data_IF_064098900303
#
_entry.id   IF_064098900303
#
_cell.length_a   1.000
_cell.length_b   1.000
_cell.length_c   1.000
_cell.angle_alpha   90.00
_cell.angle_beta   90.00
_cell.angle_gamma   90.00
#
_symmetry.space_group_name_H-M   'P 1'
#
loop_
_entity.id
_entity.type
_entity.pdbx_description
1 polymer ?
#
# COMPACT_ATOMS: atom_id res chain seq x y z
N UNK A 1 40.00 23.60 7.63
CA UNK A 1 38.79 23.07 7.22
C UNK A 1 37.72 23.49 7.91
N UNK A 2 36.68 24.67 7.95
CA UNK A 2 35.64 24.36 8.93
C UNK A 2 34.49 23.86 8.39
N UNK A 3 33.68 22.79 9.00
CA UNK A 3 32.87 22.68 9.22
C UNK A 3 31.44 22.87 9.38
N UNK A 4 30.71 23.60 8.17
CA UNK A 4 29.52 24.30 8.36
C UNK A 4 28.51 22.91 9.05
N UNK A 5 28.54 23.09 10.28
CA UNK A 5 27.30 22.61 11.03
C UNK A 5 25.65 23.33 10.79
N UNK A 6 25.23 23.14 9.67
CA UNK A 6 23.81 23.60 9.89
C UNK A 6 23.03 23.04 10.98
N UNK A 7 22.57 23.65 12.00
CA UNK A 7 21.84 23.41 13.09
C UNK A 7 20.87 24.37 12.78
N UNK A 8 19.99 23.23 12.36
CA UNK A 8 18.10 23.02 11.70
C UNK A 8 17.64 22.95 13.32
N UNK A 9 17.42 24.09 13.85
CA UNK A 9 16.61 24.95 15.16
C UNK A 9 15.36 24.37 14.39
N UNK A 10 14.49 23.25 15.19
CA UNK A 10 13.53 23.25 15.81
C UNK A 10 12.78 24.57 16.61
N UNK A 11 12.38 25.27 15.69
CA UNK A 11 11.49 26.03 16.73
C UNK A 11 10.44 25.34 17.33
N UNK A 12 10.50 25.19 18.25
CA UNK A 12 8.98 24.39 19.56
C UNK A 12 8.96 25.57 19.61
N UNK A 13 7.99 26.48 18.84
CA UNK A 13 6.55 27.47 19.50
C UNK A 13 5.74 26.54 19.61
N UNK A 14 5.79 26.42 20.97
CA UNK A 14 4.27 25.70 21.59
C UNK A 14 2.99 26.71 21.10
N UNK A 15 2.62 26.51 20.39
CA UNK A 15 1.36 26.77 19.64
C UNK A 15 0.47 26.06 20.27
N UNK A 16 -0.48 26.54 21.29
CA UNK A 16 -2.19 26.26 21.48
C UNK A 16 -2.44 25.86 20.37
N UNK A 17 -2.94 24.16 19.83
CA UNK A 17 -3.41 24.11 18.58
C UNK A 17 -4.85 24.28 19.19
N UNK A 18 -5.17 25.31 18.79
CA UNK A 18 -6.88 25.36 18.29
C UNK A 18 -6.50 25.41 17.61
N UNK A 19 -7.82 24.11 16.41
CA UNK A 19 -8.09 23.44 15.50
C UNK A 19 -7.70 24.07 14.20
N UNK A 20 -6.65 23.12 13.52
CA UNK A 20 -6.18 23.60 12.39
C UNK A 20 -7.08 23.90 11.45
N UNK A 21 -8.08 24.75 11.32
CA UNK A 21 -8.94 25.35 10.25
C UNK A 21 -8.21 24.72 9.13
N UNK A 22 -9.00 23.66 8.30
CA UNK A 22 -8.25 23.39 6.90
C UNK A 22 -8.97 24.54 6.14
N UNK A 23 -7.67 25.24 5.27
CA UNK A 23 -7.75 26.64 4.97
C UNK A 23 -8.52 26.15 3.94
N UNK A 24 -9.56 27.03 3.84
CA UNK A 24 -10.65 27.17 2.08
C UNK A 24 -9.86 27.29 1.25
N UNK A 25 -9.54 26.31 0.36
CA UNK A 25 -8.75 26.72 -0.82
C UNK A 25 -10.27 26.92 -1.61
N UNK A 26 -10.25 28.40 -2.07
CA UNK A 26 -10.71 28.85 -2.80
C UNK A 26 -10.88 28.12 -4.05
N UNK A 27 -11.31 26.95 -4.51
CA UNK A 27 -11.19 26.67 -5.69
C UNK A 27 -13.15 25.98 -5.96
N UNK A 28 -13.31 26.59 -6.88
CA UNK A 28 -14.98 26.10 -7.67
C UNK A 28 -15.35 24.52 -7.29
N UNK A 29 -15.80 24.57 -5.95
CA UNK A 29 -16.18 22.98 -5.48
C UNK A 29 -17.40 22.38 -6.30
N UNK A 30 -16.63 21.03 -6.48
CA UNK A 30 -17.85 20.74 -7.49
C UNK A 30 -19.18 20.26 -7.10
N UNK A 31 -19.88 20.13 -8.39
CA UNK A 31 -21.15 19.83 -7.92
C UNK A 31 -21.42 18.88 -6.71
N UNK A 32 -21.30 19.08 -6.13
CA UNK A 32 -21.71 17.89 -4.77
C UNK A 32 -23.03 17.13 -5.48
N UNK A 33 -23.08 16.22 -5.46
CA UNK A 33 -24.48 15.42 -5.60
C UNK A 33 -25.36 16.20 -4.33
N UNK A 34 -26.51 15.89 -4.51
CA UNK A 34 -28.06 16.33 -3.72
C UNK A 34 -27.52 15.63 -2.79
N UNK A 35 -27.38 13.92 -2.83
CA UNK A 35 -27.84 13.37 -1.30
C UNK A 35 -26.09 13.41 -0.44
N UNK A 36 -24.73 13.88 -0.89
CA UNK A 36 -24.14 14.11 -0.27
C UNK A 36 -23.98 15.32 0.99
N UNK A 37 -24.88 16.62 -0.15
CA UNK A 37 -25.70 17.77 1.25
C UNK A 37 -26.41 17.07 1.81
N UNK A 38 -27.71 16.58 1.42
CA UNK A 38 -28.49 15.88 2.04
C UNK A 38 -27.69 15.19 3.30
N UNK A 39 -26.98 14.14 3.23
CA UNK A 39 -26.45 13.28 3.96
C UNK A 39 -25.38 14.23 5.53
N UNK A 40 -24.72 15.40 5.01
CA UNK A 40 -24.14 15.51 5.90
C UNK A 40 -25.32 16.52 7.02
N UNK A 41 -26.73 16.53 6.19
CA UNK A 41 -27.92 17.46 7.15
C UNK A 41 -28.01 16.55 7.99
N UNK A 42 -28.32 15.15 7.55
CA UNK A 42 -28.99 13.83 8.52
C UNK A 42 -27.76 13.17 9.83
N UNK A 43 -26.21 14.23 9.28
CA UNK A 43 -25.34 13.64 10.30
C UNK A 43 -25.77 15.25 11.49
N UNK A 44 -25.80 16.40 11.14
CA UNK A 44 -25.97 17.08 11.89
C UNK A 44 -27.60 16.66 12.83
N UNK A 45 -28.27 16.16 12.21
CA UNK A 45 -29.94 15.74 12.81
C UNK A 45 -29.69 14.53 13.49
N UNK A 46 -28.38 13.63 13.71
CA UNK A 46 -28.01 12.69 14.39
C UNK A 46 -27.19 13.05 15.27
N UNK A 47 -26.99 14.82 15.51
CA UNK A 47 -26.36 15.46 16.65
C UNK A 47 -24.78 15.07 16.79
N UNK A 48 -23.91 15.00 15.42
CA UNK A 48 -22.91 15.38 15.18
C UNK A 48 -22.40 16.73 14.88
N UNK A 49 -21.54 17.52 15.37
CA UNK A 49 -20.83 18.23 14.51
C UNK A 49 -19.79 17.77 13.70
N UNK A 50 -20.31 18.46 11.79
CA UNK A 50 -20.08 17.71 10.45
C UNK A 50 -18.88 18.73 10.42
N UNK A 51 -17.53 18.28 9.62
CA UNK A 51 -17.08 19.13 9.02
C UNK A 51 -16.90 18.11 7.48
N UNK A 52 -16.65 19.20 6.24
CA UNK A 52 -16.34 18.36 5.45
C UNK A 52 -14.91 19.28 4.95
N UNK A 53 -13.75 17.92 5.07
CA UNK A 53 -12.47 18.23 4.32
C UNK A 53 -12.41 17.84 2.72
N UNK A 54 -12.88 18.99 2.00
CA UNK A 54 -12.51 19.41 1.03
C UNK A 54 -10.78 18.96 0.16
N UNK A 55 -11.16 18.39 -0.67
CA UNK A 55 -9.74 17.86 -1.34
C UNK A 55 -9.24 17.04 -0.74
N UNK A 56 -9.91 16.90 0.42
CA UNK A 56 -8.39 15.67 0.94
C UNK A 56 -8.20 14.19 0.94
N UNK A 57 -9.14 14.19 0.01
CA UNK A 57 -8.72 12.40 -0.65
C UNK A 57 -7.85 12.54 -2.10
N UNK A 58 -6.98 11.95 -2.33
CA UNK A 58 -6.46 11.96 -3.59
C UNK A 58 -4.89 11.31 -3.58
N UNK A 59 -4.19 11.11 -5.01
CA UNK A 59 -3.14 10.56 -5.47
C UNK A 59 -2.01 11.20 -4.13
N UNK A 60 -1.20 10.39 -3.70
CA UNK A 60 0.36 10.47 -3.00
C UNK A 60 1.13 9.46 -4.21
N UNK A 61 2.49 10.56 -4.07
CA UNK A 61 4.02 10.09 -5.22
C UNK A 61 5.07 9.83 -4.06
N UNK A 62 5.04 8.70 -3.32
CA UNK A 62 6.00 8.69 -2.21
C UNK A 62 7.29 8.72 -2.89
N UNK A 63 7.67 8.20 -4.03
CA UNK A 63 9.27 8.43 -4.85
C UNK A 63 9.44 9.91 -5.35
N UNK A 64 8.44 10.97 -5.15
CA UNK A 64 8.72 12.86 -5.00
C UNK A 64 8.75 12.76 -3.73
N UNK A 65 8.17 12.28 -2.67
CA UNK A 65 8.23 12.63 -1.22
C UNK A 65 9.63 12.05 -0.95
N UNK A 66 10.20 11.05 -1.00
CA UNK A 66 11.37 10.50 -0.75
C UNK A 66 12.97 11.58 -1.53
N UNK A 67 12.44 11.80 -2.66
CA UNK A 67 13.71 12.09 -3.78
C UNK A 67 14.36 13.50 -2.76
N UNK A 68 13.04 14.38 -2.52
CA UNK A 68 12.70 15.51 -1.87
C UNK A 68 13.01 15.76 -0.71
N UNK A 69 13.12 14.95 -0.07
CA UNK A 69 13.56 14.90 1.52
C UNK A 69 12.24 15.20 2.52
N UNK A 70 10.93 15.05 1.54
CA UNK A 70 9.71 15.48 2.86
C UNK A 70 9.27 13.88 3.31
N UNK A 71 9.81 12.66 2.92
CA UNK A 71 9.74 11.44 4.24
C UNK A 71 11.18 10.96 3.60
N UNK A 72 11.89 10.17 4.27
CA UNK A 72 13.30 9.77 4.88
C UNK A 72 13.29 8.36 3.88
N UNK A 73 11.71 7.40 3.78
CA UNK A 73 11.73 6.50 3.03
C UNK A 73 9.88 6.22 2.46
N UNK A 74 10.26 5.42 1.11
CA UNK A 74 9.28 5.15 0.57
C UNK A 74 8.14 3.98 1.43
N UNK A 75 8.77 3.61 2.41
CA UNK A 75 7.79 2.61 2.78
C UNK A 75 7.24 1.34 2.12
N UNK A 76 8.70 1.16 1.29
CA UNK A 76 8.81 -0.32 0.48
C UNK A 76 7.50 -0.50 -0.34
N UNK A 77 7.12 1.05 -1.02
CA UNK A 77 5.99 1.16 -1.90
C UNK A 77 6.36 -0.08 -3.35
N UNK A 78 5.01 -0.66 -3.68
CA UNK A 78 5.06 -1.51 -4.83
C UNK A 78 5.20 0.13 -6.46
N UNK A 79 6.08 -0.23 -7.05
CA UNK A 79 6.34 0.81 -8.04
C UNK A 79 5.42 0.51 -9.16
N UNK A 80 4.85 -0.49 -9.18
CA UNK A 80 3.39 -0.17 -10.41
C UNK A 80 1.96 -0.04 -9.66
N UNK A 81 2.21 0.76 -8.34
CA UNK A 81 1.14 0.68 -7.74
C UNK A 81 0.60 2.13 -7.32
N UNK A 82 0.02 3.01 -8.03
CA UNK A 82 -0.58 4.38 -7.22
C UNK A 82 -1.24 3.78 -5.99
N UNK A 83 -1.46 5.40 -5.05
CA UNK A 83 -1.87 4.88 -4.14
C UNK A 83 -2.18 6.50 -3.85
N UNK A 84 -3.44 6.03 -3.72
CA UNK A 84 -5.05 7.20 -2.66
C UNK A 84 -4.71 7.61 -1.23
N UNK A 85 -4.70 8.94 -0.45
CA UNK A 85 -5.24 9.01 1.15
C UNK A 85 -5.67 9.73 1.31
N UNK A 86 -6.61 9.60 2.49
CA UNK A 86 -6.68 11.43 3.10
C UNK A 86 -5.90 11.66 4.33
N UNK A 87 -5.53 13.11 3.44
CA UNK A 87 -4.54 14.02 3.96
C UNK A 87 -4.58 14.92 3.90
N UNK A 88 -3.69 15.79 4.09
CA UNK A 88 -3.36 17.39 3.57
C UNK A 88 -2.47 18.13 2.27
N UNK A 89 -2.95 18.83 2.17
CA UNK A 89 -1.70 19.15 0.47
C UNK A 89 -0.88 20.21 1.31
N UNK A 90 0.39 19.98 1.03
CA UNK A 90 1.22 21.30 1.58
C UNK A 90 1.99 21.99 0.26
N UNK A 91 1.87 23.21 -0.43
CA UNK A 91 2.23 23.17 -1.89
C UNK A 91 2.45 22.79 -2.94
N UNK A 92 1.02 22.33 -2.85
CA UNK A 92 0.33 21.39 -3.97
C UNK A 92 0.82 19.18 -4.11
N UNK A 93 1.56 19.38 -2.63
CA UNK A 93 2.03 18.22 -2.63
C UNK A 93 1.58 17.56 -1.43
N UNK A 94 0.51 16.13 -1.89
CA UNK A 94 -0.18 15.36 -0.50
C UNK A 94 0.93 14.93 0.26
N UNK A 95 1.21 15.19 1.12
CA UNK A 95 1.87 14.77 2.29
C UNK A 95 1.57 13.79 3.64
N UNK A 96 0.27 13.18 3.55
CA UNK A 96 0.14 12.02 4.13
C UNK A 96 -0.24 12.26 5.78
N UNK A 97 -0.24 13.53 6.31
CA UNK A 97 -0.60 13.74 7.81
C UNK A 97 -1.72 13.24 7.90
N UNK A 98 -1.37 12.33 9.30
CA UNK A 98 -2.75 11.14 9.80
C UNK A 98 -3.58 12.01 10.53
N UNK A 99 -4.57 11.03 10.76
CA UNK A 99 -6.02 11.32 11.56
C UNK A 99 -5.71 11.11 12.98
N UNK A 100 -6.14 11.96 13.63
CA UNK A 100 -6.28 11.56 14.95
C UNK A 100 -8.21 11.60 15.69
N UNK A 101 -8.55 10.31 16.02
CA UNK A 101 -9.77 10.16 16.70
C UNK A 101 -10.15 10.50 18.05
N UNK A 102 -11.19 10.85 18.46
CA UNK A 102 -11.61 10.60 19.89
C UNK A 102 -12.48 9.37 19.42
N UNK A 103 -12.51 8.47 20.47
CA UNK A 103 -13.59 7.01 21.07
C UNK A 103 -14.28 7.25 20.01
N UNK A 104 -15.29 8.05 20.41
CA UNK A 104 -16.53 8.60 19.56
C UNK A 104 -16.80 9.65 18.33
N UNK A 105 -15.39 9.34 17.80
CA UNK A 105 -15.43 10.20 16.27
C UNK A 105 -15.48 9.44 15.37
N UNK A 106 -15.67 9.49 13.72
CA UNK A 106 -15.39 8.82 12.17
C UNK A 106 -14.71 9.88 11.41
N UNK A 107 -14.41 9.17 10.65
CA UNK A 107 -13.64 9.35 9.45
C UNK A 107 -14.85 8.71 8.01
N UNK A 108 -15.25 9.82 7.66
CA UNK A 108 -16.39 9.19 6.22
C UNK A 108 -16.13 9.66 5.33
N UNK A 109 -15.73 8.37 4.15
CA UNK A 109 -15.53 8.61 3.17
C UNK A 109 -16.58 8.24 2.07
N UNK A 110 -17.14 9.17 1.35
CA UNK A 110 -18.25 9.19 0.55
C UNK A 110 -17.80 9.12 -1.15
N UNK A 111 -17.38 7.95 -1.83
CA UNK A 111 -16.99 7.94 -3.38
C UNK A 111 -17.38 6.72 -3.86
N UNK A 112 -16.60 5.95 -4.93
CA UNK A 112 -16.42 4.86 -5.71
C UNK A 112 -15.75 4.37 -5.54
N UNK A 113 -15.08 2.67 -5.77
CA UNK A 113 -14.05 2.03 -6.18
C UNK A 113 -13.45 2.63 -7.33
N UNK A 114 -12.25 2.08 -7.49
CA UNK A 114 -11.49 2.18 -8.82
C UNK A 114 -12.54 1.17 -9.93
N UNK A 115 -12.08 1.89 -11.51
CA UNK A 115 -12.25 1.28 -12.42
C UNK A 115 -11.87 -0.36 -12.54
N UNK A 116 -11.81 -1.22 -13.40
CA UNK A 116 -11.10 -2.90 -13.05
C UNK A 116 -9.74 -2.69 -13.00
N UNK A 117 -9.61 -3.32 -12.19
CA UNK A 117 -7.77 -3.72 -11.80
C UNK A 117 -7.74 -5.05 -11.05
N UNK A 118 -6.72 -5.81 -10.96
CA UNK A 118 -6.03 -7.47 -10.80
C UNK A 118 -6.65 -7.31 -8.68
N UNK A 119 -6.26 -5.66 -8.56
CA UNK A 119 -6.42 -5.69 -7.09
C UNK A 119 -6.56 -4.23 -6.57
N UNK A 120 -7.69 -3.96 -5.59
CA UNK A 120 -7.45 -2.70 -4.82
C UNK A 120 -8.06 -3.12 -3.38
N UNK A 121 -7.49 -1.90 -2.55
CA UNK A 121 -8.45 -2.07 -1.52
C UNK A 121 -8.29 -0.50 -0.73
N UNK A 122 -9.08 -0.41 0.19
CA UNK A 122 -9.09 0.58 1.37
C UNK A 122 -8.45 0.13 2.77
N UNK A 123 -7.66 0.50 3.22
CA UNK A 123 -7.15 -0.13 4.48
C UNK A 123 -6.84 1.34 5.60
N UNK A 124 -6.65 0.94 6.65
CA UNK A 124 -6.76 1.89 7.59
C UNK A 124 -5.40 1.39 8.82
N UNK A 125 -4.13 2.68 8.44
CA UNK A 125 -3.29 2.29 9.44
C UNK A 125 -3.06 2.88 10.52
N UNK A 126 -2.41 2.35 11.80
CA UNK A 126 -1.88 3.48 12.30
C UNK A 126 -0.27 3.96 11.89
N UNK A 127 0.12 5.15 11.36
CA UNK A 127 1.55 5.80 11.27
C UNK A 127 1.95 6.05 12.01
N UNK A 128 2.00 6.76 12.83
CA UNK A 128 2.97 6.59 14.60
C UNK A 128 2.21 6.71 15.60
N UNK A 129 3.09 6.70 16.69
CA UNK A 129 2.49 6.72 17.95
C UNK A 129 3.68 7.42 19.28
N UNK A 130 2.79 8.14 19.97
CA UNK A 130 3.47 8.64 21.28
C UNK A 130 4.93 8.13 21.29
N UNK A 131 5.98 8.35 21.49
CA UNK A 131 7.16 7.45 21.78
C UNK A 131 7.69 7.77 23.05
N UNK A 132 7.07 8.80 23.95
CA UNK A 132 7.86 9.46 25.63
C UNK A 132 7.74 10.34 25.72
N UNK A 133 8.19 11.52 26.69
CA UNK A 133 8.63 12.26 26.89
C UNK A 133 9.84 12.68 26.58
N UNK A 134 9.98 13.82 25.51
CA UNK A 134 11.21 14.05 25.43
C UNK A 134 12.07 13.30 23.97
N UNK A 135 10.79 12.19 23.69
CA UNK A 135 11.61 11.11 22.53
C UNK A 135 10.55 11.91 21.47
N UNK A 136 10.80 11.54 20.28
CA UNK A 136 10.51 11.65 18.72
C UNK A 136 8.86 10.49 18.88
N UNK A 137 8.28 10.70 18.10
CA UNK A 137 7.00 9.81 17.50
C UNK A 137 7.70 8.78 16.87
N UNK A 138 7.23 7.28 17.46
CA UNK A 138 7.65 6.19 16.91
C UNK A 138 6.72 5.83 15.67
N UNK A 139 7.26 5.62 14.42
CA UNK A 139 6.68 4.89 13.65
C UNK A 139 6.13 3.25 13.52
N UNK A 140 5.12 3.48 13.52
CA UNK A 140 4.57 1.76 13.54
C UNK A 140 4.38 1.40 11.83
N UNK A 141 4.04 2.56 11.42
CA UNK A 141 3.05 2.12 10.20
C UNK A 141 2.51 0.52 9.88
N UNK A 142 1.45 0.26 10.52
CA UNK A 142 0.75 -1.09 10.25
C UNK A 142 -0.55 -1.01 10.46
N UNK A 143 -1.10 -1.56 9.40
CA UNK A 143 -2.50 -1.78 9.27
C UNK A 143 -3.27 -2.09 10.74
N UNK A 144 -4.71 -1.67 10.96
CA UNK A 144 -5.48 -2.19 12.22
C UNK A 144 -6.57 -3.10 11.87
N UNK A 145 -5.93 -3.78 11.04
CA UNK A 145 -6.88 -5.16 10.62
C UNK A 145 -6.91 -5.65 9.47
N UNK A 146 -7.97 -6.68 8.90
CA UNK A 146 -7.74 -7.10 7.70
C UNK A 146 -8.59 -5.75 6.81
N UNK A 147 -7.88 -6.01 5.40
CA UNK A 147 -8.45 -4.53 4.66
C UNK A 147 -9.99 -4.49 3.78
N UNK A 148 -10.17 -3.79 3.10
CA UNK A 148 -11.98 -3.81 2.66
C UNK A 148 -11.13 -4.00 0.94
N UNK A 149 -10.97 -5.08 0.45
CA UNK A 149 -10.17 -5.53 -0.57
C UNK A 149 -11.75 -5.70 -1.60
N UNK A 150 -11.34 -5.73 -3.19
CA UNK A 150 -12.10 -6.31 -4.15
C UNK A 150 -13.01 -7.28 -3.75
N UNK A 151 -12.54 -7.96 -2.80
CA UNK A 151 -13.29 -9.61 -2.55
C UNK A 151 -14.27 -9.13 -1.31
N UNK A 152 -14.29 -8.24 -0.60
CA UNK A 152 -14.97 -8.16 0.52
C UNK A 152 -15.71 -6.75 0.69
N UNK A 153 -15.60 -6.39 -0.23
CA UNK A 153 -15.73 -4.44 0.11
C UNK A 153 -17.63 -4.48 -0.47
N UNK A 154 -18.32 -4.11 0.37
CA UNK A 154 -19.82 -4.39 0.20
C UNK A 154 -20.01 -2.76 -0.86
N UNK A 155 -20.85 -3.41 -2.21
CA UNK A 155 -21.58 -2.66 -3.34
C UNK A 155 -22.65 -3.40 -3.92
N UNK A 156 -23.26 -2.53 -4.42
CA UNK A 156 -24.65 -3.23 -5.05
C UNK A 156 -24.50 -4.13 -6.21
N UNK A 157 -22.85 -4.83 -6.59
CA UNK A 157 -22.51 -5.60 -7.05
C UNK A 157 -21.53 -6.15 -6.71
N UNK A 158 -20.93 -7.09 -5.68
CA UNK A 158 -20.33 -7.71 -5.35
C UNK A 158 -19.31 -8.68 -6.32
N UNK A 159 -19.73 -9.04 -7.51
CA UNK A 159 -19.37 -9.79 -8.60
C UNK A 159 -18.35 -8.76 -8.95
N UNK A 160 -18.76 -7.78 -9.27
CA UNK A 160 -18.27 -6.56 -10.17
C UNK A 160 -18.09 -5.51 -9.58
N UNK A 161 -17.22 -5.76 -8.34
CA UNK A 161 -17.06 -4.40 -6.84
C UNK A 161 -16.45 -3.09 -7.96
N UNK A 162 -16.27 -2.61 -8.72
CA UNK A 162 -15.19 -1.66 -9.74
C UNK A 162 -16.48 -0.89 -10.35
N UNK A 163 -15.63 0.42 -10.18
CA UNK A 163 -17.10 1.81 -10.55
C UNK A 163 -17.94 1.92 -9.76
N UNK A 164 -18.09 1.42 -8.50
CA UNK A 164 -19.18 1.03 -7.62
C UNK A 164 -19.36 2.12 -6.62
N UNK A 165 -20.32 3.07 -6.76
CA UNK A 165 -20.47 3.83 -5.40
C UNK A 165 -20.24 3.60 -3.74
N UNK A 166 -19.68 3.99 -2.88
CA UNK A 166 -19.46 3.28 -1.32
C UNK A 166 -19.37 3.94 -0.54
N UNK A 167 -19.50 4.14 0.60
CA UNK A 167 -19.34 4.76 1.65
C UNK A 167 -18.43 3.89 2.91
N UNK A 168 -17.55 4.25 3.11
CA UNK A 168 -16.75 3.64 4.13
C UNK A 168 -16.45 4.66 5.63
N UNK A 169 -16.78 3.85 7.04
CA UNK A 169 -16.62 4.52 7.76
C UNK A 169 -15.16 4.63 8.82
N UNK A 170 -14.67 5.04 9.25
CA UNK A 170 -13.60 4.58 10.11
C UNK A 170 -13.74 5.24 11.07
N UNK A 171 -14.33 4.37 12.48
CA UNK A 171 -14.65 4.48 13.67
C UNK A 171 -14.21 3.59 14.90
N UNK A 172 -13.83 3.61 15.68
CA UNK A 172 -13.50 2.79 16.89
C UNK A 172 -14.81 2.76 17.79
N UNK A 173 -16.35 3.45 17.30
CA UNK A 173 -17.57 3.42 18.46
C UNK A 173 -18.49 2.78 17.03
N UNK A 174 -19.31 1.87 17.72
CA UNK A 174 -20.51 0.97 17.37
C UNK A 174 -21.65 2.05 17.26
N UNK A 175 -21.64 2.69 18.35
CA UNK A 175 -23.15 3.90 18.22
C UNK A 175 -22.73 4.85 17.34
N UNK A 176 -21.62 5.30 17.04
CA UNK A 176 -21.15 6.72 16.15
C UNK A 176 -21.57 5.94 14.90
N UNK A 177 -21.36 4.64 14.60
CA UNK A 177 -21.05 3.87 13.24
C UNK A 177 -22.85 3.63 12.69
N UNK A 178 -23.83 2.92 13.84
CA UNK A 178 -24.91 2.95 13.39
C UNK A 178 -25.86 4.02 13.07
N UNK A 179 -25.39 5.14 13.89
CA UNK A 179 -25.85 7.04 13.24
C UNK A 179 -25.33 7.26 12.07
N UNK A 180 -24.10 6.81 11.95
CA UNK A 180 -23.61 7.25 10.60
C UNK A 180 -24.14 6.70 9.65
N UNK A 181 -24.45 5.28 9.57
CA UNK A 181 -25.41 4.47 8.33
C UNK A 181 -26.92 5.11 8.32
N UNK A 182 -27.51 5.27 9.69
CA UNK A 182 -28.63 5.74 9.83
C UNK A 182 -29.04 6.84 8.75
N UNK A 183 -28.22 8.17 8.96
CA UNK A 183 -27.69 9.36 7.99
C UNK A 183 -28.10 8.76 6.99
N UNK A 184 -27.01 8.00 6.32
CA UNK A 184 -26.54 7.84 4.99
C UNK A 184 -27.78 6.81 4.36
N UNK A 185 -28.74 6.13 5.28
CA UNK A 185 -30.47 5.38 4.76
C UNK A 185 -31.11 6.83 4.48
N UNK A 186 -31.23 7.56 5.62
CA UNK A 186 -32.14 8.83 5.19
C UNK A 186 -31.41 9.63 4.11
N UNK A 187 -30.30 9.85 3.97
CA UNK A 187 -29.95 10.54 2.87
C UNK A 187 -30.32 10.06 1.40
N UNK A 188 -30.92 8.12 1.67
CA UNK A 188 -31.15 7.61 -0.30
C UNK A 188 -29.86 6.86 -0.45
N UNK A 189 -29.21 6.86 0.47
CA UNK A 189 -27.88 5.70 0.34
C UNK A 189 -28.51 4.77 0.90
N UNK A 190 -28.21 3.23 -0.34
CA UNK A 190 -27.95 1.86 -0.08
C UNK A 190 -27.45 1.01 0.99
N UNK A 191 -28.52 0.69 2.01
CA UNK A 191 -27.65 -0.21 3.06
C UNK A 191 -26.20 -1.03 2.92
N UNK A 192 -27.08 -2.10 1.13
CA UNK A 192 -25.44 -2.39 0.54
C UNK A 192 -24.37 -1.71 0.23
N UNK A 193 -24.06 -0.66 -0.11
CA UNK A 193 -22.86 0.33 -0.27
C UNK A 193 -21.89 0.61 1.10
N UNK A 194 -22.58 0.02 2.15
CA UNK A 194 -21.87 0.71 3.35
C UNK A 194 -20.83 -0.15 3.90
N UNK A 195 -19.55 0.08 4.18
CA UNK A 195 -18.27 -0.56 4.65
C UNK A 195 -17.97 -0.06 5.92
N UNK A 196 -17.75 -0.44 6.86
CA UNK A 196 -17.13 -0.24 8.63
C UNK A 196 -15.86 -0.44 8.44
N UNK A 197 -14.67 0.49 8.57
CA UNK A 197 -13.08 0.66 9.08
C UNK A 197 -12.94 0.47 10.28
N UNK A 198 -13.35 -0.73 11.08
CA UNK A 198 -13.04 -1.10 12.70
C UNK A 198 -11.40 -0.20 12.70
N UNK A 199 -11.54 0.97 13.89
CA UNK A 199 -10.41 1.52 14.68
C UNK A 199 -10.55 0.43 15.99
N UNK A 200 -9.71 -0.22 15.99
CA UNK A 200 -9.97 -1.29 17.77
C UNK A 200 -9.09 -0.48 18.72
N UNK A 201 -9.93 -0.19 19.22
CA UNK A 201 -9.47 0.44 20.79
C UNK A 201 -8.61 0.23 21.99
N UNK A 202 -8.31 -1.24 21.76
CA UNK A 202 -7.84 -1.96 22.56
C UNK A 202 -6.02 -2.24 21.83
N UNK A 203 -6.13 -1.84 20.53
CA UNK A 203 -4.21 -1.05 20.30
C UNK A 203 -4.44 -0.21 19.85
N UNK A 204 -5.01 0.77 19.56
CA UNK A 204 -5.05 2.16 18.82
C UNK A 204 -5.47 3.47 20.28
N UNK A 205 -4.46 3.81 20.27
CA UNK A 205 -4.41 4.86 21.30
C UNK A 205 -5.41 6.37 20.85
N UNK A 206 -6.18 5.90 20.45
CA UNK A 206 -7.71 7.06 20.59
C UNK A 206 -7.47 8.63 21.44
N UNK A 207 -7.68 9.66 20.70
CA UNK A 207 -8.10 10.84 21.61
C UNK A 207 -7.34 12.19 20.33
N UNK A 208 -6.86 13.04 20.78
CA UNK A 208 -6.26 14.59 20.37
C UNK A 208 -5.24 14.49 20.98
N UNK A 209 -4.05 15.19 20.48
CA UNK A 209 -2.73 15.62 20.17
C UNK A 209 -1.74 14.80 20.55
N UNK A 210 -0.59 14.56 21.50
CA UNK A 210 0.43 13.87 21.84
C UNK A 210 0.07 12.97 21.83
N UNK A 211 -0.32 12.64 22.88
CA UNK A 211 -0.76 10.85 23.20
C UNK A 211 -1.00 10.05 22.74
N UNK A 212 -1.46 10.71 21.54
CA UNK A 212 -2.69 10.29 20.58
C UNK A 212 -1.97 9.38 19.38
N UNK A 213 -2.57 7.94 18.54
CA UNK A 213 -1.67 7.79 17.63
C UNK A 213 -2.28 8.80 16.49
N UNK A 214 -1.71 8.70 15.40
CA UNK A 214 -1.68 9.32 13.98
C UNK A 214 -2.00 7.95 13.44
N UNK A 215 -3.28 8.04 12.68
CA UNK A 215 -4.05 7.09 11.62
C UNK A 215 -4.06 7.66 10.17
N UNK A 216 -4.10 6.73 9.42
CA UNK A 216 -4.27 6.65 7.95
C UNK A 216 -4.84 6.07 7.34
N UNK A 217 -5.57 6.98 6.13
CA UNK A 217 -6.96 6.23 5.50
C UNK A 217 -6.01 5.91 4.14
N UNK A 218 -5.97 4.65 3.30
CA UNK A 218 -5.24 4.86 2.45
C UNK A 218 -5.62 3.88 1.34
N UNK A 219 -6.41 3.96 -0.05
CA UNK A 219 -6.47 3.05 -1.00
C UNK A 219 -4.85 2.81 -1.82
N UNK A 220 -5.15 1.67 -2.17
CA UNK A 220 -4.40 0.80 -3.07
C UNK A 220 -4.85 -0.15 -4.26
N UNK A 221 -4.34 0.35 -5.31
CA UNK A 221 -4.78 -0.27 -6.61
C UNK A 221 -3.44 -0.96 -7.77
N UNK A 222 -3.67 -2.09 -8.00
CA UNK A 222 -2.74 -2.40 -8.45
C UNK A 222 -3.16 -3.10 -10.21
N UNK A 223 -2.59 -2.91 -11.19
CA UNK A 223 -2.41 -3.68 -12.47
C UNK A 223 -4.13 -3.76 -13.22
N UNK A 224 -4.43 -1.99 -13.66
CA UNK A 224 -5.45 -1.47 -14.45
C UNK A 224 -6.02 -2.50 -15.63
N UNK A 225 -6.92 -2.68 -15.95
CA UNK A 225 -7.28 -3.19 -17.11
C UNK A 225 -7.38 -2.24 -18.30
N UNK A 226 -6.98 -1.19 -18.25
CA UNK A 226 -6.92 0.51 -19.03
C UNK A 226 -6.29 1.09 -17.94
N UNK A 227 -4.92 1.79 -18.12
CA UNK A 227 -4.92 2.85 -17.56
C UNK A 227 -5.34 4.16 -17.42
N UNK A 228 -5.42 4.56 -18.54
CA UNK A 228 -6.30 5.97 -18.81
C UNK A 228 -7.34 5.81 -18.24
N UNK A 229 -8.55 4.66 -17.91
CA UNK A 229 -9.55 4.87 -17.13
C UNK A 229 -8.65 5.50 -15.51
N UNK A 230 -7.93 4.63 -15.24
CA UNK A 230 -6.78 4.51 -13.54
C UNK A 230 -6.52 5.89 -13.21
N UNK A 231 -6.06 6.71 -14.49
CA UNK A 231 -5.08 7.51 -14.43
C UNK A 231 -6.27 9.05 -14.05
N UNK A 232 -7.54 8.48 -14.81
CA UNK A 232 -8.17 9.48 -15.31
C UNK A 232 -9.17 9.80 -13.47
N UNK A 233 -9.63 8.02 -13.23
CA UNK A 233 -10.53 7.84 -11.95
C UNK A 233 -9.11 9.18 -10.29
N UNK A 234 -8.25 9.01 -10.82
CA UNK A 234 -7.14 9.68 -10.18
C UNK A 234 -7.56 10.89 -9.85
N UNK A 235 -6.71 11.61 -11.34
CA UNK A 235 -7.07 13.16 -11.51
C UNK A 235 -8.26 13.83 -10.94
N UNK A 236 -8.90 13.14 -11.21
CA UNK A 236 -10.44 13.64 -10.35
C UNK A 236 -11.43 13.02 -9.23
N UNK A 237 -9.92 12.69 -8.45
CA UNK A 237 -10.74 12.31 -7.20
C UNK A 237 -11.32 13.02 -6.57
N UNK A 238 -11.28 14.59 -6.38
CA UNK A 238 -11.95 15.83 -5.29
C UNK A 238 -13.52 15.91 -6.19
N UNK A 239 -13.55 15.25 -7.60
CA UNK A 239 -15.01 15.51 -7.86
C UNK A 239 -15.82 14.61 -7.90
N UNK A 240 -15.33 13.35 -7.07
CA UNK A 240 -16.20 12.50 -6.84
C UNK A 240 -16.33 11.78 -5.53
N UNK A 241 -14.97 12.25 -4.85
CA UNK A 241 -14.57 11.59 -3.55
C UNK A 241 -15.04 12.87 -2.11
N UNK A 242 -16.18 12.56 -0.90
CA UNK A 242 -16.37 13.67 -0.22
C UNK A 242 -15.55 12.87 1.14
N UNK A 243 -15.17 13.55 1.74
CA UNK A 243 -14.40 13.35 2.99
C UNK A 243 -15.47 13.80 3.90
N UNK A 244 -16.06 13.18 5.42
CA UNK A 244 -16.52 13.85 6.31
C UNK A 244 -15.76 13.67 7.88
N UNK A 245 -15.22 14.34 8.78
CA UNK A 245 -15.02 14.35 9.98
C UNK A 245 -16.47 14.50 10.97
N UNK A 246 -16.54 13.86 11.41
CA UNK A 246 -17.53 13.97 12.61
C UNK A 246 -17.30 13.40 13.90
N UNK A 247 -17.93 14.22 15.02
CA UNK A 247 -17.73 14.56 16.50
C UNK A 247 -19.20 14.66 17.05
N UNK A 248 -18.86 14.99 18.14
CA UNK A 248 -20.27 15.31 19.15
C UNK A 248 -19.56 16.53 19.70
N UNK A 249 -20.57 17.76 20.01
CA UNK A 249 -20.51 18.90 20.65
C UNK A 249 -19.79 18.38 21.83
N UNK A 250 -20.39 18.18 22.75
CA UNK A 250 -19.98 17.12 23.74
C UNK A 250 -19.67 15.93 24.10
N UNK A 251 -18.91 15.55 24.97
CA UNK A 251 -18.63 13.96 25.11
C UNK A 251 -19.79 13.15 25.22
N UNK A 252 -19.78 12.14 24.73
CA UNK A 252 -20.92 11.18 24.85
C UNK A 252 -20.95 10.83 26.20
N UNK A 253 -22.04 10.31 27.10
CA UNK A 253 -22.29 9.91 27.97
C UNK A 253 -21.79 8.21 28.28
N UNK A 254 -22.05 7.74 26.86
CA UNK A 254 -21.61 6.13 27.12
C UNK A 254 -21.05 6.18 25.12
N UNK A 255 -19.67 5.55 25.50
CA UNK A 255 -18.86 4.76 24.28
C UNK A 255 -19.24 3.62 24.22
N UNK A 256 -19.43 2.74 23.03
CA UNK A 256 -19.47 1.68 22.65
C UNK A 256 -18.76 1.31 21.86
N UNK A 257 -17.50 1.19 22.40
CA UNK A 257 -16.25 0.22 21.36
C UNK A 257 -16.18 -0.89 20.99
N UNK A 258 -15.92 -0.85 19.47
CA UNK A 258 -15.76 -2.28 18.94
C UNK A 258 -14.78 -2.91 19.57
N UNK A 259 -15.37 -4.10 19.72
CA UNK A 259 -13.95 -5.39 20.07
C UNK A 259 -13.07 -5.60 19.08
N UNK A 260 -11.83 -5.94 19.13
CA UNK A 260 -10.67 -5.87 18.36
C UNK A 260 -11.50 -6.86 17.26
N UNK A 261 -11.18 -6.79 15.84
CA UNK A 261 -11.90 -7.61 14.85
C UNK A 261 -11.01 -8.70 14.68
N UNK A 262 -12.15 -9.98 14.69
CA UNK A 262 -11.35 -11.47 14.21
C UNK A 262 -10.86 -11.29 12.79
N UNK A 263 -9.43 -11.90 12.56
CA UNK A 263 -8.89 -11.96 11.51
C UNK A 263 -8.99 -12.71 10.52
N UNK A 264 -9.01 -12.70 9.18
CA UNK A 264 -9.23 -13.48 8.55
C UNK A 264 -8.22 -14.95 8.47
N UNK A 265 -8.51 -16.21 8.69
CA UNK A 265 -7.44 -16.92 8.41
C UNK A 265 -6.80 -17.04 6.95
N UNK A 266 -4.93 -16.52 7.02
CA UNK A 266 -4.52 -16.71 5.82
C UNK A 266 -4.19 -18.47 5.44
N UNK A 267 -4.42 -18.76 4.19
CA UNK A 267 -4.26 -20.02 3.50
C UNK A 267 -5.38 -21.08 3.20
N UNK A 268 -5.62 -21.91 2.49
CA UNK A 268 -6.28 -23.18 2.51
C UNK A 268 -6.27 -24.59 2.72
N UNK A 269 -4.91 -24.24 3.12
CA UNK A 269 -3.98 -25.75 3.49
C UNK A 269 -3.44 -26.44 2.13
N UNK A 270 -4.12 -25.92 1.26
CA UNK A 270 -3.30 -26.35 -0.25
C UNK A 270 -1.62 -25.93 -0.25
N UNK A 271 -0.78 -26.57 -0.65
CA UNK A 271 0.53 -26.14 -0.98
C UNK A 271 1.41 -25.83 -2.51
N UNK A 272 1.99 -25.33 -2.19
CA UNK A 272 2.81 -25.08 -4.06
C UNK A 272 3.83 -26.33 -3.85
N UNK A 273 4.29 -26.98 -2.89
CA UNK A 273 5.21 -27.96 -2.65
C UNK A 273 5.70 -28.83 -3.65
N UNK A 274 4.58 -29.29 -4.26
CA UNK A 274 4.87 -30.36 -5.61
C UNK A 274 5.10 -30.05 -6.52
N UNK A 275 5.66 -28.05 -6.64
CA UNK A 275 6.61 -27.43 -7.93
C UNK A 275 7.79 -27.68 -7.51
N UNK A 276 7.96 -27.85 -6.19
CA UNK A 276 9.39 -27.69 -5.74
C UNK A 276 10.66 -28.49 -6.53
N UNK A 277 10.51 -29.69 -7.17
CA UNK A 277 11.27 -29.97 -8.24
C UNK A 277 11.79 -29.68 -9.34
N UNK A 278 10.50 -29.17 -10.05
CA UNK A 278 10.38 -27.98 -11.22
C UNK A 278 11.50 -26.88 -10.76
N UNK A 279 10.70 -26.08 -9.94
CA UNK A 279 11.60 -24.84 -9.30
C UNK A 279 12.90 -25.15 -9.22
N UNK A 280 13.34 -26.22 -8.60
CA UNK A 280 15.22 -26.58 -8.30
C UNK A 280 15.43 -27.11 -9.55
N UNK A 281 14.72 -27.94 -11.14
CA UNK A 281 15.24 -27.98 -11.91
C UNK A 281 15.58 -26.86 -12.82
N UNK A 282 14.97 -25.74 -12.51
CA UNK A 282 14.76 -24.37 -12.97
C UNK A 282 15.82 -22.82 -12.70
N UNK A 283 16.12 -23.55 -11.54
CA UNK A 283 17.80 -22.84 -10.91
C UNK A 283 18.70 -23.85 -11.78
N UNK A 284 19.00 -24.82 -11.79
CA UNK A 284 19.89 -25.27 -11.95
C UNK A 284 19.76 -25.15 -13.57
N UNK A 285 18.58 -25.16 -14.59
CA UNK A 285 19.21 -24.70 -15.38
C UNK A 285 18.95 -23.46 -16.10
N UNK A 286 19.16 -22.39 -15.12
CA UNK A 286 19.42 -20.65 -15.13
C UNK A 286 21.09 -20.62 -14.94
N UNK A 287 21.50 -21.62 -13.79
CA UNK A 287 23.12 -21.79 -13.71
C UNK A 287 23.36 -22.23 -15.23
N UNK A 288 22.90 -23.13 -15.62
CA UNK A 288 23.53 -23.86 -16.88
C UNK A 288 23.88 -23.04 -17.89
N UNK A 289 22.82 -22.20 -18.42
CA UNK A 289 22.71 -21.17 -19.71
C UNK A 289 23.73 -20.05 -19.53
N UNK A 290 23.84 -20.12 -17.96
CA UNK A 290 24.88 -19.08 -17.65
C UNK A 290 26.50 -19.55 -17.13
N UNK A 291 27.11 -20.04 -17.61
CA UNK A 291 28.12 -21.14 -17.35
C UNK A 291 29.20 -20.39 -17.62
N UNK A 292 29.20 -19.69 -17.95
CA UNK A 292 30.27 -18.23 -18.08
C UNK A 292 30.95 -17.00 -16.95
N UNK A 293 29.22 -17.35 -16.00
CA UNK A 293 29.19 -16.33 -14.86
C UNK A 293 29.70 -16.74 -13.69
N UNK A 294 29.61 -16.02 -12.93
CA UNK A 294 29.86 -16.59 -11.12
C UNK A 294 28.20 -16.36 -10.72
N UNK A 295 27.37 -17.54 -10.49
CA UNK A 295 26.24 -17.34 -9.68
C UNK A 295 26.65 -17.00 -7.97
N UNK A 296 25.59 -15.85 -7.68
CA UNK A 296 25.54 -15.85 -6.26
C UNK A 296 24.19 -15.34 -6.35
N UNK A 297 23.67 -16.46 -5.13
CA UNK A 297 22.64 -17.13 -5.01
C UNK A 297 21.76 -16.27 -3.93
N UNK A 298 20.55 -15.28 -4.05
CA UNK A 298 19.59 -14.79 -3.32
C UNK A 298 18.86 -15.41 -3.21
N UNK A 299 18.39 -15.88 -1.55
CA UNK A 299 17.38 -16.33 -1.25
C UNK A 299 16.88 -15.26 -0.78
N UNK A 300 15.03 -15.41 -0.91
CA UNK A 300 14.16 -14.19 -0.13
C UNK A 300 13.90 -15.00 1.17
N UNK A 301 13.25 -13.88 2.26
CA UNK A 301 13.35 -14.29 3.46
C UNK A 301 12.11 -13.69 3.86
N UNK A 302 11.06 -14.10 4.92
CA UNK A 302 10.01 -12.90 5.63
C UNK A 302 10.54 -11.07 5.45
N UNK A 303 9.82 -10.30 4.62
CA UNK A 303 10.50 -8.97 5.44
C UNK A 303 9.92 -8.31 6.19
N UNK A 304 7.98 -8.71 5.97
CA UNK A 304 7.39 -7.90 7.28
C UNK A 304 6.44 -8.85 7.81
N UNK A 305 6.54 -8.90 9.04
CA UNK A 305 5.39 -9.57 9.44
C UNK A 305 4.01 -8.87 10.14
N UNK A 306 2.89 -9.67 10.45
CA UNK A 306 1.51 -9.08 10.91
C UNK A 306 1.55 -7.98 11.71
N UNK A 307 0.24 -7.63 11.48
CA UNK A 307 0.32 -5.94 12.15
C UNK A 307 -0.10 -5.99 13.96
N UNK A 308 -0.39 -6.94 14.15
CA UNK A 308 0.25 -7.29 15.95
C UNK A 308 1.72 -6.65 16.69
N UNK A 309 2.02 -7.06 15.49
CA UNK A 309 4.21 -7.52 15.41
C UNK A 309 4.41 -6.38 15.78
N UNK A 310 3.55 -5.37 14.80
CA UNK A 310 4.14 -3.57 15.02
C UNK A 310 3.65 -2.71 16.63
N UNK A 311 2.24 -3.33 17.01
CA UNK A 311 1.99 -2.78 18.16
C UNK A 311 2.34 -3.51 19.03
N UNK A 312 2.93 -4.91 19.36
CA UNK A 312 3.06 -4.91 20.50
C UNK A 312 4.85 -4.87 20.62
N UNK A 313 5.50 -4.87 19.79
CA UNK A 313 6.82 -4.54 19.42
C UNK A 313 7.66 -3.27 19.29
N UNK A 314 6.04 -2.39 18.80
CA UNK A 314 7.04 -1.27 18.24
C UNK A 314 7.77 -0.95 17.32
N UNK A 315 7.99 -2.25 15.84
CA UNK A 315 8.59 -2.27 14.79
C UNK A 315 7.88 -1.55 13.91
N UNK A 316 8.60 -0.81 12.79
CA UNK A 316 7.80 -0.16 11.77
C UNK A 316 7.25 -1.32 10.67
N UNK A 317 6.40 -1.45 10.52
CA UNK A 317 5.61 -2.33 9.39
C UNK A 317 5.61 -1.64 7.96
N UNK A 318 6.39 -0.75 8.06
CA UNK A 318 6.36 0.34 6.70
C UNK A 318 5.12 0.14 5.70
N UNK A 319 3.70 -0.29 6.44
CA UNK A 319 2.76 0.10 5.80
C UNK A 319 2.04 -1.38 5.58
N UNK A 320 2.80 -2.37 5.99
CA UNK A 320 2.28 -3.68 5.81
C UNK A 320 0.38 -4.18 5.96
N UNK A 321 0.16 -4.76 4.85
CA UNK A 321 -1.26 -4.99 4.97
C UNK A 321 -1.35 -6.85 4.87
N UNK A 322 -2.52 -7.21 5.46
CA UNK A 322 -2.96 -8.37 5.54
C UNK A 322 -2.92 -8.99 4.45
N UNK A 323 -3.49 -8.28 3.22
CA UNK A 323 -3.76 -8.68 1.44
C UNK A 323 -2.88 -9.48 1.17
N UNK A 324 -1.43 -9.25 1.56
CA UNK A 324 -0.16 -9.90 0.98
C UNK A 324 0.95 -9.98 1.78
N UNK A 325 1.56 -11.36 1.53
CA UNK A 325 2.69 -12.16 1.79
C UNK A 325 4.64 -10.95 1.09
N UNK A 326 5.14 -10.45 2.17
CA UNK A 326 6.38 -9.33 1.69
C UNK A 326 7.31 -10.79 2.29
N UNK A 327 8.24 -10.91 0.79
CA UNK A 327 9.62 -11.59 0.94
C UNK A 327 10.61 -10.51 0.56
N UNK A 328 11.75 -10.48 1.25
CA UNK A 328 12.83 -10.12 0.08
C UNK A 328 14.27 -10.44 0.29
N UNK A 329 15.18 -10.43 -0.88
CA UNK A 329 16.40 -10.32 -0.52
C UNK A 329 16.98 -9.90 0.76
N UNK A 330 18.42 -10.50 0.77
CA UNK A 330 19.68 -9.61 1.21
C UNK A 330 19.68 -8.72 -0.16
N UNK A 331 20.44 -7.50 0.69
CA UNK A 331 20.77 -6.63 -0.37
C UNK A 331 22.06 -6.94 -1.12
N UNK A 332 22.24 -6.21 -2.11
CA UNK A 332 23.24 -6.12 -3.00
C UNK A 332 23.35 -4.91 -3.92
N UNK A 333 24.57 -5.08 -4.63
CA UNK A 333 24.88 -4.26 -5.36
C UNK A 333 24.76 -4.80 -6.98
N UNK A 334 24.32 -3.77 -7.94
CA UNK A 334 24.17 -4.17 -9.64
C UNK A 334 24.79 -3.91 -10.48
N UNK A 335 25.45 -3.87 -11.05
CA UNK A 335 26.92 -3.09 -12.01
C UNK A 335 26.12 -2.68 -13.16
N UNK A 336 26.77 -1.34 -13.91
CA UNK A 336 26.10 -0.91 -14.98
C UNK A 336 26.15 -1.85 -16.32
N UNK A 337 26.80 -2.62 -16.31
CA UNK A 337 27.79 -3.66 -17.15
C UNK A 337 26.53 -4.65 -17.95
N UNK A 338 26.72 -4.89 -18.67
CA UNK A 338 25.23 -5.78 -19.65
C UNK A 338 25.73 -7.01 -19.22
N UNK A 339 27.36 -7.54 -18.64
CA UNK A 339 27.56 -8.85 -17.85
C UNK A 339 27.22 -9.17 -16.17
N UNK A 340 26.67 -8.00 -15.17
CA UNK A 340 26.34 -8.03 -14.44
C UNK A 340 24.69 -7.67 -14.16
N UNK A 341 24.08 -8.83 -13.50
CA UNK A 341 22.33 -8.99 -13.82
C UNK A 341 22.10 -10.03 -13.00
N UNK A 342 20.71 -9.98 -12.73
CA UNK A 342 19.89 -10.58 -12.09
C UNK A 342 18.92 -11.35 -13.14
N UNK A 343 18.93 -12.89 -12.20
CA UNK A 343 17.60 -13.90 -12.60
C UNK A 343 17.02 -14.05 -11.67
N UNK A 344 15.61 -13.34 -11.67
CA UNK A 344 14.81 -13.24 -10.78
C UNK A 344 13.57 -14.68 -11.30
N UNK A 345 13.49 -15.69 -10.33
CA UNK A 345 12.55 -16.89 -10.99
C UNK A 345 12.04 -17.08 -9.51
N UNK A 346 11.12 -18.25 -10.03
CA UNK A 346 10.08 -18.96 -8.52
C UNK A 346 8.77 -18.77 -9.17
N UNK A 347 7.86 -19.11 -8.48
CA UNK A 347 6.39 -19.73 -8.81
C UNK A 347 5.56 -18.31 -9.44
N UNK A 348 4.99 -18.19 -10.55
CA UNK A 348 3.82 -17.93 -10.76
C UNK A 348 2.62 -17.63 -9.99
N UNK A 349 2.23 -17.21 -8.80
CA UNK A 349 1.37 -17.49 -7.66
C UNK A 349 -0.27 -17.48 -8.22
N UNK A 350 -0.15 -16.54 -9.25
CA UNK A 350 -1.20 -16.09 -9.97
C UNK A 350 -2.06 -17.24 -10.98
N UNK A 351 -0.68 -17.90 -11.46
CA UNK A 351 -1.36 -19.19 -11.98
C UNK A 351 -1.69 -20.12 -11.59
N UNK A 352 -1.36 -20.33 -10.19
CA UNK A 352 -1.34 -21.79 -9.00
C UNK A 352 -3.05 -21.50 -8.31
N UNK A 353 -3.24 -19.99 -7.97
CA UNK A 353 -4.54 -20.18 -7.59
C UNK A 353 -4.12 -19.03 -6.19
N UNK A 354 -3.04 -19.05 -5.81
CA UNK A 354 -2.52 -18.43 -4.73
C UNK A 354 -2.73 -17.18 -4.49
N UNK A 355 -2.63 -16.68 -5.46
CA UNK A 355 -3.13 -15.38 -5.68
C UNK A 355 -3.91 -14.55 -6.77
N UNK A 356 -4.48 -13.54 -6.63
CA UNK A 356 -5.09 -12.80 -7.51
C UNK A 356 -3.80 -12.04 -8.05
N UNK A 357 -2.95 -11.39 -7.55
CA UNK A 357 -2.07 -10.51 -8.52
C UNK A 357 -0.90 -11.03 -7.53
N UNK A 358 0.60 -11.17 -7.92
CA UNK A 358 1.96 -11.15 -7.56
C UNK A 358 2.75 -10.32 -8.26
N UNK A 359 3.95 -9.89 -7.45
CA UNK A 359 5.02 -8.99 -8.31
C UNK A 359 6.25 -9.25 -7.46
N UNK A 360 7.60 -9.22 -8.30
CA UNK A 360 8.79 -8.54 -7.48
C UNK A 360 8.62 -7.35 -8.07
N UNK A 361 9.82 -6.69 -7.05
CA UNK A 361 10.06 -5.27 -7.35
C UNK A 361 11.64 -5.45 -6.84
N UNK A 362 12.01 -4.34 -7.82
CA UNK A 362 13.62 -3.80 -7.30
C UNK A 362 13.64 -2.73 -6.54
N UNK A 363 14.35 -2.59 -5.65
CA UNK A 363 14.01 -1.46 -4.52
C UNK A 363 15.68 -0.95 -4.03
N UNK A 364 15.54 0.25 -4.29
CA UNK A 364 16.69 1.20 -3.63
C UNK A 364 16.68 0.71 -1.81
N UNK A 365 17.80 -0.12 -0.92
CA UNK A 365 17.74 -0.37 0.22
C UNK A 365 17.44 0.73 1.32
N UNK A 366 17.86 1.62 0.95
CA UNK A 366 18.08 3.16 2.05
C UNK A 366 17.16 3.73 1.98
N UNK A 367 16.63 3.90 0.99
CA UNK A 367 15.15 4.75 0.74
C UNK A 367 14.00 3.94 0.87
N UNK A 368 13.85 2.47 1.55
CA UNK A 368 13.02 1.46 0.72
C UNK A 368 11.72 2.03 -0.35
N UNK A 369 12.36 2.66 -1.29
CA UNK A 369 11.67 2.75 -2.79
C UNK A 369 11.48 2.03 -3.61
N UNK A 370 10.58 1.64 -3.87
CA UNK A 370 10.65 0.69 -5.03
C UNK A 370 10.42 1.45 -6.69
N UNK A 371 11.40 0.43 -7.33
CA UNK A 371 11.94 1.50 -8.79
C UNK A 371 11.74 0.78 -9.71
N UNK A 372 11.37 -0.28 -9.62
CA UNK A 372 11.07 -1.26 -11.64
C UNK A 372 10.63 -2.43 -10.73
N UNK A 373 9.71 -3.28 -11.44
CA UNK A 373 9.06 -4.50 -11.07
C UNK A 373 8.48 -5.29 -12.67
N UNK A 374 7.84 -6.24 -12.35
CA UNK A 374 7.20 -6.98 -12.97
C UNK A 374 6.24 -8.05 -12.50
N UNK A 375 4.56 -7.95 -12.86
CA UNK A 375 3.89 -8.60 -12.06
C UNK A 375 3.50 -10.42 -13.09
N UNK A 376 2.79 -11.26 -12.37
CA UNK A 376 2.15 -12.20 -12.43
C UNK A 376 2.16 -12.66 -14.07
N UNK A 377 1.23 -11.36 -14.89
CA UNK A 377 0.95 -11.86 -15.87
C UNK A 377 2.37 -11.31 -17.03
N UNK A 378 3.26 -10.40 -16.89
CA UNK A 378 4.18 -10.34 -17.46
C UNK A 378 5.19 -11.18 -17.53
N UNK A 379 5.30 -11.65 -16.66
CA UNK A 379 6.04 -13.15 -16.28
C UNK A 379 5.67 -14.46 -16.59
N UNK A 380 4.57 -14.66 -16.81
CA UNK A 380 3.99 -16.01 -17.49
C UNK A 380 4.33 -16.28 -18.70
N UNK A 381 5.21 -17.49 -19.06
CA UNK A 381 5.24 -18.31 -19.74
C UNK A 381 7.54 -17.82 -20.22
N UNK A 382 7.78 -17.00 -19.29
CA UNK A 382 8.82 -16.67 -19.22
C UNK A 382 9.72 -17.50 -18.67
N UNK A 383 9.57 -18.68 -18.04
CA UNK A 383 10.46 -19.83 -17.94
C UNK A 383 10.01 -20.80 -18.85
N UNK A 384 9.61 -20.74 -20.42
CA UNK A 384 9.76 -21.75 -21.45
C UNK A 384 10.99 -21.84 -22.05
N UNK A 385 11.43 -20.85 -22.09
CA UNK A 385 13.15 -20.89 -22.60
C UNK A 385 13.97 -21.93 -21.82
N UNK A 386 13.58 -22.54 -20.98
CA UNK A 386 14.18 -23.48 -19.87
C UNK A 386 13.87 -24.60 -20.42
N UNK A 387 15.24 -25.49 -20.15
CA UNK A 387 15.30 -27.09 -20.43
C UNK A 387 14.64 -27.41 -18.73
N UNK A 388 13.57 -27.98 -18.59
CA UNK A 388 13.05 -28.32 -17.22
C UNK A 388 12.93 -29.95 -16.84
N UNK A 389 13.38 -30.73 -18.61
CA UNK A 389 13.01 -32.44 -18.72
C UNK A 389 12.42 -32.65 -18.28
N UNK A 390 11.87 -33.40 -17.33
CA UNK A 390 10.39 -34.22 -16.94
C UNK A 390 9.21 -33.31 -16.98
N UNK A 391 9.87 -32.18 -16.12
CA UNK A 391 9.04 -30.91 -15.68
C UNK A 391 8.59 -29.64 -16.62
N UNK A 392 8.76 -29.93 -17.90
CA UNK A 392 8.54 -29.13 -18.74
C UNK A 392 7.18 -28.49 -18.98
N UNK A 393 5.93 -29.70 -18.60
CA UNK A 393 4.61 -29.44 -18.66
C UNK A 393 4.34 -28.04 -17.42
N UNK A 394 5.16 -27.84 -16.26
CA UNK A 394 5.08 -27.36 -14.74
C UNK A 394 5.83 -26.30 -15.87
N UNK A 395 6.00 -25.78 -16.20
CA UNK A 395 6.94 -24.20 -16.77
C UNK A 395 5.79 -23.17 -16.66
N UNK A 396 4.63 -23.45 -17.40
CA UNK A 396 3.54 -22.59 -16.88
C UNK A 396 3.20 -21.88 -15.65
N UNK A 397 3.85 -22.65 -14.41
CA UNK A 397 3.43 -21.86 -12.93
C UNK A 397 4.99 -21.53 -12.51
N UNK A 398 5.74 -21.35 -13.39
CA UNK A 398 7.07 -21.36 -12.81
C UNK A 398 7.19 -19.48 -13.81
N UNK A 399 8.39 -18.94 -13.61
CA UNK A 399 8.98 -17.80 -14.33
C UNK A 399 10.38 -17.51 -14.02
N UNK A 400 11.00 -16.94 -14.71
CA UNK A 400 12.54 -16.68 -14.88
C UNK A 400 12.42 -15.29 -15.56
N UNK A 401 13.00 -13.98 -15.06
CA UNK A 401 13.14 -12.87 -15.83
C UNK A 401 14.12 -12.08 -15.38
N UNK A 402 14.97 -11.49 -16.31
CA UNK A 402 16.35 -10.80 -16.70
C UNK A 402 16.04 -9.64 -15.83
N UNK A 403 16.92 -8.97 -15.45
CA UNK A 403 16.76 -7.43 -14.57
C UNK A 403 18.58 -7.31 -14.79
N UNK A 404 18.30 -5.83 -15.04
CA UNK A 404 19.70 -5.38 -15.30
C UNK A 404 19.41 -3.44 -15.53
N UNK A 405 20.81 -3.21 -15.24
CA UNK A 405 21.00 -1.54 -15.67
C UNK A 405 21.03 -1.43 -17.01
N UNK A 406 21.93 -2.66 -17.37
CA UNK A 406 21.87 -2.48 -18.98
C UNK A 406 21.76 -4.01 -19.01
N UNK A 407 20.62 -4.09 -20.54
CA UNK A 407 19.88 -4.99 -20.75
C UNK A 407 20.73 -5.62 -22.09
N UNK A 408 22.07 -4.86 -22.53
CA UNK A 408 22.59 -5.14 -24.21
C UNK A 408 21.69 -5.27 -25.02
N UNK A 409 20.74 -4.73 -24.99
CA UNK A 409 19.52 -4.19 -26.37
C UNK A 409 18.56 -5.25 -26.30
N UNK A 410 18.27 -6.33 -25.11
CA UNK A 410 17.33 -6.63 -24.89
C UNK A 410 15.95 -6.46 -25.16
N UNK A 411 14.77 -6.63 -25.15
CA UNK A 411 13.40 -6.13 -25.38
C UNK A 411 12.93 -6.53 -24.15
N UNK A 412 12.24 -5.67 -23.75
CA UNK A 412 11.60 -4.99 -22.16
C UNK A 412 10.57 -6.19 -21.74
N UNK A 413 10.20 -7.57 -22.81
CA UNK A 413 9.61 -8.65 -22.40
C UNK A 413 10.89 -9.57 -21.70
N UNK A 414 11.98 -9.39 -22.50
CA UNK A 414 12.96 -10.36 -21.81
C UNK A 414 14.12 -9.84 -20.47
N UNK A 415 14.11 -8.53 -20.71
CA UNK A 415 14.81 -7.48 -19.48
C UNK A 415 14.43 -6.82 -18.94
N UNK A 416 14.13 -6.38 -18.05
CA UNK A 416 13.49 -5.25 -17.23
C UNK A 416 14.78 -4.34 -16.76
N UNK A 417 15.02 -3.65 -17.72
CA UNK A 417 16.22 -2.25 -17.41
C UNK A 417 15.90 -0.87 -16.65
N UNK A 418 16.69 -0.67 -15.57
CA UNK A 418 16.24 0.09 -14.82
C UNK A 418 17.78 1.16 -15.00
N UNK A 419 17.75 2.28 -15.39
CA UNK A 419 18.54 3.35 -15.98
C UNK A 419 18.61 4.01 -14.58
N UNK A 420 17.71 4.49 -14.41
CA UNK A 420 17.39 5.69 -13.15
C UNK A 420 16.64 5.16 -11.88
N UNK A 421 16.35 5.92 -11.02
CA UNK A 421 15.51 6.03 -9.77
C UNK A 421 14.06 6.59 -10.23
N UNK A 422 13.39 6.30 -10.37
CA UNK A 422 12.10 6.93 -10.80
C UNK A 422 11.63 7.67 -10.05
N UNK A 423 11.18 8.85 -10.56
CA UNK A 423 10.90 10.30 -9.66
C UNK A 423 9.01 10.43 -9.91
N UNK A 424 8.58 10.07 -11.19
CA UNK A 424 7.89 10.24 -12.20
C UNK A 424 6.95 11.59 -11.69
N UNK A 425 5.65 12.03 -11.96
CA UNK A 425 5.52 13.73 -11.72
C UNK A 425 5.44 13.98 -10.67
N UNK A 426 6.87 14.54 -10.68
CA UNK A 426 6.97 15.55 -9.60
C UNK A 426 7.44 16.67 -9.91
N UNK A 427 6.65 17.62 -8.56
CA UNK A 427 6.62 19.22 -9.00
C UNK A 427 8.48 19.74 -9.02
N UNK A 428 8.92 19.21 -8.36
CA UNK A 428 10.57 19.44 -8.20
C UNK A 428 11.68 18.66 -9.21
N UNK A 429 11.17 18.39 -10.31
CA UNK A 429 12.25 18.17 -10.79
C UNK A 429 12.08 16.51 -11.30
N UNK A 430 12.81 15.73 -12.50
CA UNK A 430 12.90 14.31 -12.72
C UNK A 430 13.81 13.69 -12.17
N UNK A 431 14.64 13.62 -11.27
CA UNK A 431 15.74 13.11 -10.92
C UNK A 431 15.58 12.96 -9.50
N UNK A 432 16.42 12.05 -8.52
CA UNK A 432 15.88 11.69 -7.49
C UNK A 432 17.86 12.07 -6.50
N UNK A 433 17.75 13.62 -6.38
CA UNK A 433 19.05 13.95 -5.70
C UNK A 433 19.37 12.91 -4.47
N UNK A 434 18.85 12.37 -3.70
CA UNK A 434 18.77 10.96 -2.57
C UNK A 434 19.66 10.32 -2.57
N UNK A 435 19.40 9.70 -3.73
CA UNK A 435 19.80 8.14 -3.95
C UNK A 435 20.87 7.42 -5.41
N UNK A 436 21.46 7.04 -5.79
CA UNK A 436 21.89 6.57 -6.98
C UNK A 436 21.66 5.04 -7.18
N UNK A 437 22.02 4.55 -8.30
CA UNK A 437 21.86 3.12 -8.74
C UNK A 437 22.79 2.33 -8.24
N UNK A 438 23.97 2.95 -7.78
CA UNK A 438 25.18 2.14 -7.50
C UNK A 438 24.84 2.17 -6.05
N UNK A 439 24.53 2.53 -4.90
CA UNK A 439 23.63 2.23 -3.48
C UNK A 439 23.51 0.71 -3.64
N UNK A 440 23.12 0.51 -2.35
CA UNK A 440 22.44 -1.10 -1.69
C UNK A 440 21.04 -0.95 -2.44
N UNK A 441 20.62 -2.27 -3.37
CA UNK A 441 19.24 -2.74 -3.76
C UNK A 441 19.23 -4.06 -2.95
N UNK A 442 17.73 -4.34 -3.00
CA UNK A 442 17.27 -5.48 -2.39
C UNK A 442 15.76 -5.73 -3.25
N UNK A 443 15.63 -7.35 -3.76
CA UNK A 443 14.15 -7.62 -4.60
C UNK A 443 13.37 -7.77 -3.59
N UNK A 444 12.44 -7.26 -3.71
CA UNK A 444 10.73 -7.60 -2.91
C UNK A 444 9.56 -8.52 -3.23
N UNK A 445 9.25 -9.29 -2.45
CA UNK A 445 8.24 -9.89 -3.77
C UNK A 445 7.05 -9.91 -2.73
N UNK A 446 5.62 -10.06 -3.39
CA UNK A 446 4.56 -10.20 -3.14
C UNK A 446 3.56 -10.63 -3.82
N UNK A 447 2.72 -11.61 -2.89
CA UNK A 447 1.13 -12.13 -3.42
C UNK A 447 0.12 -11.43 -2.69
N UNK A 448 -0.81 -10.95 -3.30
CA UNK A 448 -1.99 -10.39 -3.03
C UNK A 448 -3.53 -11.66 -3.11
N UNK A 449 -3.86 -11.48 -1.87
CA UNK A 449 -5.13 -11.63 -1.40
C UNK A 449 -5.42 -13.38 -2.46
N UNK A 450 -5.77 -14.37 -1.34
CA UNK A 450 -5.75 -15.81 -2.30
C UNK A 450 -7.43 -15.87 -2.11
N UNK A 451 -8.08 -16.08 -3.57
CA UNK A 451 -8.83 -15.61 -3.50
C UNK A 451 -10.40 -16.83 -2.70
N UNK A 452 -10.17 -17.49 -2.14
CA UNK A 452 -10.71 -18.06 -1.41
C UNK A 452 -10.80 -18.10 0.07
N UNK A 453 -9.92 -17.39 0.45
CA UNK A 453 -9.51 -16.69 1.97
C UNK A 453 -9.85 -14.99 2.17
N UNK A 454 -9.94 -14.23 0.70
CA UNK A 454 -10.25 -12.90 0.99
C UNK A 454 -8.80 -11.83 1.90
N UNK A 455 -7.69 -12.74 2.24
CA UNK A 455 -6.89 -12.12 2.33
C UNK A 455 -5.42 -12.67 1.61
N UNK A 456 -3.89 -12.22 1.69
CA UNK A 456 -3.18 -12.64 1.82
C UNK A 456 -2.63 -14.28 2.16
N UNK A 457 -1.98 -14.85 0.89
CA UNK A 457 -1.57 -16.71 1.16
C UNK A 457 -0.70 -16.64 2.42
N UNK A 458 -0.70 -18.38 2.71
CA UNK A 458 0.01 -18.15 4.03
C UNK A 458 1.74 -18.24 3.39
N UNK A 459 2.86 -17.82 4.20
CA UNK A 459 3.68 -18.40 3.99
C UNK A 459 4.46 -19.57 3.76
N UNK A 460 3.80 -20.17 4.28
CA UNK A 460 4.68 -21.68 4.21
C UNK A 460 3.50 -22.83 2.93
N UNK A 461 2.67 -21.88 2.32
CA UNK A 461 1.64 -22.73 1.03
C UNK A 461 1.91 -22.30 0.59
N UNK A 462 3.29 -20.83 0.23
CA UNK A 462 3.84 -20.56 -1.18
C UNK A 462 5.22 -20.92 -1.17
N UNK A 463 5.96 -21.16 -2.53
CA UNK A 463 7.08 -21.18 -2.89
C UNK A 463 7.66 -19.91 -2.50
N UNK A 464 8.39 -19.94 -1.92
CA UNK A 464 9.33 -18.38 -1.54
C UNK A 464 9.83 -18.18 -3.04
N UNK A 465 9.87 -17.03 -3.61
CA UNK A 465 10.72 -16.09 -4.56
C UNK A 465 12.17 -16.02 -4.43
N UNK A 466 13.13 -16.41 -5.29
CA UNK A 466 14.47 -16.68 -5.54
C UNK A 466 14.88 -15.73 -6.89
N UNK A 467 16.05 -15.77 -6.44
CA UNK A 467 17.09 -14.49 -7.72
C UNK A 467 18.23 -15.43 -7.86
N UNK A 468 19.29 -14.75 -8.89
CA UNK A 468 21.09 -15.38 -8.75
C UNK A 468 20.94 -14.18 -9.39
N UNK A 469 22.29 -13.45 -8.81
CA UNK A 469 23.16 -12.91 -9.62
C UNK A 469 24.09 -13.20 -10.34
N UNK A 470 24.25 -12.61 -11.48
CA UNK A 470 25.37 -13.18 -12.38
C UNK A 470 26.60 -12.05 -12.61
N UNK A 471 27.84 -12.34 -12.44
CA UNK A 471 28.62 -11.06 -12.55
C UNK A 471 29.92 -12.14 -13.20
N UNK A 472 30.79 -11.61 -14.27
CA UNK A 472 31.51 -12.38 -14.91
C UNK A 472 32.99 -11.84 -14.44
#
# INVERSE_FOLDING_TARGET
>A
MKAKIVLFTMILAGLLVTNPAFAQVKGKSPLMDKRVVLFQKQLEQQGFTVTHWEDAFGPINLACLVCNGYEDIAYGNNAAAPYQVISETYEGVRIGRGIQLEPYDAVIFVGKTPPPVAYFSFTGFVFDRYGGEGKPRQQIFSSIGDTINHSRINTLDKKHPFDKEIIVVMTADRGTNEKVLDAAKQAGYPQAIMNTMVVPSSVVRLGKGEKADYLLFVERMYLPANQDDLTTYMDTSSQWASVFYVTYPDKPAKVAPYPTPDMLVRGTGRTEVDLMPALDRLESAIIAANSGYQPDKLQSGIWLLEWLDGFQRGTNLIGECRDTVYLKTRDFKLGDSPEDYLIVFGVNHEATGKSTYSNFTLYHSTMELGMAGKNSRELSGSADRYDLGKYQALSKYLYAFKVARNCGGLPATECLEVKQIPVGNCLFGDCCPRGSLDDDLFLGFRAYVEPETGVGPNWFEILWDRAIHFKK
#
